data_IF_308611691158
#
_entry.id   IF_308611691158
#
_cell.length_a   1.000
_cell.length_b   1.000
_cell.length_c   1.000
_cell.angle_alpha   90.00
_cell.angle_beta   90.00
_cell.angle_gamma   90.00
#
_symmetry.space_group_name_H-M   'P 1'
#
loop_
_entity.id
_entity.type
_entity.pdbx_description
1 polymer ?
#
# COMPACT_ATOMS: atom_id res chain seq x y z
N UNK A 1 -25.90 22.23 7.25
CA UNK A 1 -26.26 22.00 5.48
C UNK A 1 -24.97 21.39 5.12
N UNK A 2 -25.30 19.78 4.72
CA UNK A 2 -23.95 19.42 3.95
C UNK A 2 -23.76 19.44 2.03
N UNK A 3 -23.21 19.87 1.80
CA UNK A 3 -22.90 20.67 0.99
C UNK A 3 -22.90 19.45 -0.44
N UNK A 4 -23.38 19.52 -1.64
CA UNK A 4 -22.36 18.59 -2.65
C UNK A 4 -21.11 18.35 -2.59
N UNK A 5 -20.05 19.27 -2.37
CA UNK A 5 -18.60 19.96 -2.48
C UNK A 5 -18.32 19.17 -1.64
N UNK A 6 -18.58 18.46 -0.39
CA UNK A 6 -17.79 17.97 0.77
C UNK A 6 -16.83 17.20 0.85
N UNK A 7 -17.89 16.00 -0.16
CA UNK A 7 -16.45 14.99 -0.46
C UNK A 7 -15.00 15.38 -1.14
N UNK A 8 -15.51 15.88 -2.10
CA UNK A 8 -14.51 16.84 -2.89
C UNK A 8 -13.28 17.58 -2.39
N UNK A 9 -13.98 19.24 -1.16
CA UNK A 9 -13.29 19.60 -0.05
C UNK A 9 -12.31 18.41 0.68
N UNK A 10 -13.00 17.25 1.25
CA UNK A 10 -12.23 16.58 2.01
C UNK A 10 -11.11 15.83 1.28
N UNK A 11 -10.99 15.35 0.29
CA UNK A 11 -10.25 15.12 -0.64
C UNK A 11 -8.83 16.20 -1.16
N UNK A 12 -8.88 17.44 -1.49
CA UNK A 12 -8.34 18.21 -1.69
C UNK A 12 -7.23 18.32 0.02
N UNK A 13 -8.12 18.53 1.07
CA UNK A 13 -7.69 18.58 2.09
C UNK A 13 -6.64 17.36 2.83
N UNK A 14 -7.50 16.04 2.36
CA UNK A 14 -6.14 14.84 2.12
C UNK A 14 -5.08 14.99 1.41
N UNK A 15 -4.94 15.42 -0.02
CA UNK A 15 -4.06 15.36 -1.04
C UNK A 15 -2.90 16.88 -0.26
N UNK A 16 -3.05 17.59 0.59
CA UNK A 16 -2.69 18.72 1.15
C UNK A 16 -1.51 17.96 2.16
N UNK A 17 -2.52 17.17 3.10
CA UNK A 17 -1.39 16.55 4.27
C UNK A 17 -0.82 15.34 3.58
N UNK A 18 -1.08 14.89 2.86
CA UNK A 18 0.16 14.10 1.81
C UNK A 18 0.85 14.59 1.42
N UNK A 19 0.66 15.78 0.71
CA UNK A 19 2.14 16.61 0.64
C UNK A 19 2.73 17.46 1.31
N UNK A 20 2.46 17.13 2.09
CA UNK A 20 2.77 17.60 3.76
C UNK A 20 3.37 19.41 3.55
N UNK A 21 2.08 20.13 2.97
CA UNK A 21 1.64 21.75 2.78
C UNK A 21 0.93 21.75 3.62
N UNK A 22 1.43 23.04 4.31
CA UNK A 22 0.68 24.00 5.20
C UNK A 22 -0.47 24.60 4.54
N UNK A 23 -1.83 25.38 4.82
CA UNK A 23 -2.35 26.25 4.63
C UNK A 23 -1.69 27.01 4.10
N UNK A 24 -0.75 27.92 4.42
CA UNK A 24 -0.07 29.17 3.86
C UNK A 24 0.93 28.63 2.95
N UNK A 25 1.38 27.46 2.79
CA UNK A 25 2.14 27.25 2.09
C UNK A 25 1.10 26.73 0.29
N UNK A 26 -0.03 25.88 0.77
CA UNK A 26 -1.22 26.62 -0.23
C UNK A 26 -1.54 27.15 -1.10
N UNK A 27 -1.91 28.34 0.02
CA UNK A 27 -2.32 30.00 0.22
C UNK A 27 -1.49 30.19 -0.92
N UNK A 28 -0.26 30.39 -1.47
CA UNK A 28 0.89 31.00 -2.07
C UNK A 28 0.37 30.30 -3.30
N UNK A 29 0.99 28.64 -3.59
CA UNK A 29 0.59 28.72 -4.66
C UNK A 29 -0.72 28.47 -5.48
N UNK A 30 -2.03 28.70 -4.98
CA UNK A 30 -3.08 28.45 -5.58
C UNK A 30 -3.48 29.95 -5.70
N UNK A 31 -3.06 31.37 -5.18
CA UNK A 31 -2.89 32.85 -5.37
C UNK A 31 -4.10 33.06 -4.32
N UNK A 32 -4.87 32.47 -3.30
CA UNK A 32 -6.07 32.43 -2.13
C UNK A 32 -4.91 33.08 -0.96
N UNK A 33 -6.13 33.35 0.05
CA UNK A 33 -5.48 33.67 1.12
C UNK A 33 -5.32 32.45 1.78
N UNK A 34 -4.43 32.54 3.19
CA UNK A 34 -4.71 31.06 4.16
C UNK A 34 -5.86 31.04 5.03
N UNK A 35 -6.54 32.04 5.16
CA UNK A 35 -7.98 32.12 6.04
C UNK A 35 -9.11 31.51 4.72
N UNK A 36 -8.83 31.79 4.17
CA UNK A 36 -9.70 31.43 2.59
C UNK A 36 -9.96 29.38 2.40
N UNK A 37 -8.38 29.65 2.39
CA UNK A 37 -8.48 27.59 2.35
C UNK A 37 -8.82 26.90 3.87
N UNK A 38 -8.62 27.92 5.25
CA UNK A 38 -9.25 27.19 6.06
C UNK A 38 -10.66 27.38 6.58
N UNK A 39 -11.25 28.45 5.83
CA UNK A 39 -12.85 28.31 6.18
C UNK A 39 -13.17 27.56 5.13
N UNK A 40 -12.67 27.10 3.78
CA UNK A 40 -12.95 26.46 2.96
C UNK A 40 -12.96 24.65 3.40
N UNK A 41 -11.75 24.31 3.91
CA UNK A 41 -11.29 23.13 5.17
C UNK A 41 -12.25 22.85 6.19
N UNK A 42 -12.63 23.89 6.61
CA UNK A 42 -14.02 23.85 7.75
C UNK A 42 -15.04 23.65 7.43
N UNK A 43 -15.20 23.14 6.00
CA UNK A 43 -16.88 23.31 5.19
C UNK A 43 -17.66 24.66 6.29
N UNK A 44 -16.81 26.03 6.07
CA UNK A 44 -17.25 27.17 6.60
C UNK A 44 -18.02 28.18 5.32
N UNK A 45 -17.03 27.67 4.20
CA UNK A 45 -17.37 28.28 3.15
C UNK A 45 -16.91 27.32 1.93
N UNK A 46 -18.07 27.77 0.66
CA UNK A 46 -17.95 26.89 -0.33
C UNK A 46 -16.84 27.33 -1.37
N UNK A 47 -15.96 26.60 -1.71
CA UNK A 47 -15.02 27.54 -3.07
C UNK A 47 -15.85 27.46 -4.21
N UNK A 48 -15.75 28.48 -5.25
CA UNK A 48 -16.07 28.94 -6.53
C UNK A 48 -15.37 27.72 -7.35
N UNK A 49 -16.15 27.38 -8.48
CA UNK A 49 -15.34 26.53 -9.12
C UNK A 49 -13.81 26.88 -9.76
N UNK A 50 -13.71 27.76 -10.18
CA UNK A 50 -11.96 28.55 -10.52
C UNK A 50 -11.37 28.13 -9.08
N UNK A 51 -11.40 28.56 -7.86
CA UNK A 51 -10.57 28.33 -6.67
C UNK A 51 -10.59 26.96 -6.34
N UNK A 52 -11.41 26.30 -6.51
CA UNK A 52 -11.43 24.82 -6.39
C UNK A 52 -10.25 24.46 -7.45
N UNK A 53 -10.42 24.55 -8.88
CA UNK A 53 -9.51 24.25 -9.94
C UNK A 53 -7.95 24.94 -9.25
N UNK A 54 -7.89 25.82 -8.98
CA UNK A 54 -6.83 26.77 -8.28
C UNK A 54 -6.04 25.86 -7.54
N UNK A 55 -6.95 25.35 -6.42
CA UNK A 55 -6.64 24.51 -5.03
C UNK A 55 -5.99 23.73 -5.51
N UNK A 56 -6.99 22.16 -6.39
CA UNK A 56 -7.05 21.40 -7.27
C UNK A 56 -4.97 21.23 -7.93
N UNK A 57 -4.76 22.23 -8.80
CA UNK A 57 -3.59 22.86 -9.59
C UNK A 57 -2.53 22.48 -8.34
N UNK A 58 -2.66 23.40 -7.43
CA UNK A 58 -1.70 23.82 -6.70
C UNK A 58 -1.34 22.86 -5.84
N UNK A 59 -1.82 21.16 -5.39
CA UNK A 59 -1.98 20.43 -5.31
C UNK A 59 -1.38 18.64 -6.32
N UNK A 60 -1.11 19.67 -7.22
CA UNK A 60 -0.43 18.17 -8.65
C UNK A 60 -1.79 17.49 -8.97
N UNK A 61 -3.18 18.26 -8.90
CA UNK A 61 -4.51 17.17 -9.03
C UNK A 61 -4.84 18.46 -10.14
N UNK A 62 -5.64 17.26 -11.22
CA UNK A 62 -5.97 18.38 -12.07
C UNK A 62 -7.64 17.59 -12.40
N UNK A 63 -8.96 18.71 -12.44
CA UNK A 63 -10.16 18.07 -12.71
C UNK A 63 -10.64 18.24 -13.89
N UNK A 64 -10.88 16.90 -14.16
CA UNK A 64 -11.00 16.29 -14.99
C UNK A 64 -13.10 15.94 -15.16
N UNK A 65 -13.83 16.00 -16.42
CA UNK A 65 -15.26 15.82 -16.67
C UNK A 65 -15.30 14.80 -17.42
N UNK A 66 -15.61 13.69 -17.17
CA UNK A 66 -15.81 12.02 -17.40
C UNK A 66 -17.03 11.33 -17.75
N UNK A 67 -17.21 10.29 -18.78
CA UNK A 67 -18.77 10.00 -18.60
C UNK A 67 -19.26 9.23 -17.34
N UNK A 68 -19.84 9.15 -16.82
CA UNK A 68 -20.03 8.36 -15.20
C UNK A 68 -20.18 7.06 -15.48
N UNK A 69 -20.44 6.41 -16.48
CA UNK A 69 -20.34 4.99 -17.21
C UNK A 69 -19.13 4.24 -16.76
N UNK A 70 -17.85 5.58 -17.28
CA UNK A 70 -16.38 5.11 -17.29
C UNK A 70 -15.58 5.31 -15.57
N UNK A 71 -16.02 5.61 -14.68
CA UNK A 71 -15.82 6.14 -13.49
C UNK A 71 -15.28 4.43 -12.70
N UNK A 72 -15.99 3.49 -12.64
CA UNK A 72 -15.04 2.22 -12.09
C UNK A 72 -14.02 1.77 -12.65
N UNK A 73 -14.17 1.85 -14.10
CA UNK A 73 -12.75 1.88 -15.10
C UNK A 73 -11.72 3.01 -14.62
N UNK A 74 -11.69 4.19 -14.62
CA UNK A 74 -11.15 5.34 -14.14
C UNK A 74 -10.50 4.96 -12.90
N UNK A 75 -11.40 4.98 -11.93
CA UNK A 75 -11.23 4.88 -10.38
C UNK A 75 -10.59 3.11 -10.08
N UNK A 76 -10.59 2.09 -10.72
CA UNK A 76 -9.67 0.94 -11.16
C UNK A 76 -8.39 1.12 -11.71
N UNK A 77 -7.74 2.60 -13.18
CA UNK A 77 -6.78 2.68 -13.32
C UNK A 77 -5.46 3.59 -12.14
N UNK A 78 -6.52 4.64 -11.60
CA UNK A 78 -5.74 5.31 -10.39
C UNK A 78 -5.60 4.34 -9.56
N UNK A 79 -5.82 3.32 -9.02
CA UNK A 79 -5.70 2.54 -7.89
C UNK A 79 -4.62 1.55 -8.15
N UNK A 80 -4.66 1.40 -9.50
CA UNK A 80 -3.62 0.53 -10.21
C UNK A 80 -2.29 1.17 -10.08
N UNK A 81 -2.35 2.41 -10.54
CA UNK A 81 -1.24 3.96 -10.67
C UNK A 81 -0.50 3.87 -9.14
N UNK A 82 -1.33 4.03 -8.29
CA UNK A 82 -0.61 3.96 -6.43
C UNK A 82 0.04 2.91 -6.07
N UNK A 83 -0.70 1.38 -6.69
CA UNK A 83 0.31 0.56 -6.52
C UNK A 83 1.80 0.34 -6.80
N UNK A 84 1.80 0.74 -7.96
CA UNK A 84 2.90 0.70 -8.89
C UNK A 84 4.02 1.77 -8.33
N UNK A 85 3.57 2.69 -7.86
CA UNK A 85 4.51 3.40 -7.34
C UNK A 85 4.90 3.75 -5.79
N UNK A 86 3.99 2.51 -5.11
CA UNK A 86 4.62 2.04 -3.60
C UNK A 86 5.65 0.73 -3.44
N UNK A 87 5.51 0.59 -5.14
CA UNK A 87 6.53 -0.76 -5.09
C UNK A 87 8.03 -0.35 -5.00
N UNK A 88 8.51 -0.74 -4.29
CA UNK A 88 10.42 -0.81 -3.98
C UNK A 88 10.45 -1.57 -5.40
N UNK A 89 11.89 -0.55 -5.82
CA UNK A 89 12.21 -1.40 -7.01
C UNK A 89 12.80 -2.64 -6.89
N UNK A 90 12.47 -3.48 -7.53
CA UNK A 90 12.96 -5.09 -7.36
C UNK A 90 14.17 -5.55 -6.71
N UNK A 91 15.26 -4.78 -7.35
CA UNK A 91 16.41 -4.60 -6.65
C UNK A 91 16.92 -4.35 -5.22
N UNK A 92 15.87 -3.33 -4.87
CA UNK A 92 16.17 -3.20 -3.24
C UNK A 92 15.08 -4.30 -2.35
N UNK A 93 14.46 -5.19 -3.02
CA UNK A 93 13.04 -5.76 -2.32
C UNK A 93 14.38 -7.03 -2.14
N UNK A 94 14.83 -7.61 -3.57
CA UNK A 94 15.52 -8.64 -3.39
C UNK A 94 16.97 -8.47 -2.74
N UNK A 95 17.58 -7.27 -2.58
CA UNK A 95 18.57 -7.51 -1.71
C UNK A 95 18.35 -7.71 -0.11
N UNK A 96 17.00 -6.94 0.65
CA UNK A 96 16.54 -7.39 2.13
C UNK A 96 15.86 -8.73 2.24
N UNK A 97 15.50 -9.25 1.39
CA UNK A 97 15.04 -11.22 1.43
C UNK A 97 16.48 -11.49 1.26
N UNK A 98 17.31 -11.56 0.22
CA UNK A 98 18.43 -12.46 0.27
C UNK A 98 19.62 -12.15 1.41
N UNK A 99 19.69 -11.25 2.04
CA UNK A 99 20.04 -11.17 3.39
C UNK A 99 19.37 -11.81 4.60
N UNK A 100 18.29 -12.28 4.43
CA UNK A 100 17.26 -12.89 5.69
C UNK A 100 17.72 -14.21 5.42
N UNK A 101 17.59 -14.53 3.73
CA UNK A 101 17.98 -15.92 3.53
C UNK A 101 19.44 -16.36 3.95
N UNK A 102 20.47 -15.49 3.67
CA UNK A 102 21.77 -15.73 4.23
C UNK A 102 21.85 -16.16 5.91
N UNK A 103 21.05 -15.43 6.45
CA UNK A 103 20.98 -14.83 8.09
C UNK A 103 20.51 -16.45 8.26
N UNK A 104 19.47 -17.02 7.97
CA UNK A 104 18.77 -18.33 7.82
C UNK A 104 19.76 -19.59 7.94
N UNK A 105 20.24 -18.98 6.38
CA UNK A 105 21.21 -20.20 6.25
C UNK A 105 22.20 -20.88 7.15
N UNK A 106 22.93 -19.55 7.54
CA UNK A 106 24.22 -19.70 8.96
C UNK A 106 23.27 -19.77 10.13
N UNK A 107 22.28 -20.07 10.73
CA UNK A 107 20.93 -19.83 11.79
C UNK A 107 21.36 -21.43 11.85
N UNK A 108 20.55 -22.04 10.79
CA UNK A 108 20.91 -23.41 10.28
C UNK A 108 21.77 -24.04 10.59
N UNK A 109 23.18 -23.70 10.25
CA UNK A 109 24.29 -24.01 9.62
C UNK A 109 24.76 -24.46 11.37
N UNK A 110 24.24 -23.48 12.20
CA UNK A 110 25.49 -23.81 13.63
C UNK A 110 24.37 -24.40 14.94
N UNK A 111 22.88 -23.83 14.70
CA UNK A 111 21.94 -24.22 15.59
C UNK A 111 21.24 -25.58 15.21
N UNK A 112 21.44 -25.79 14.08
CA UNK A 112 20.36 -27.16 13.14
C UNK A 112 19.09 -26.72 12.50
N UNK A 113 18.50 -27.57 11.89
CA UNK A 113 17.07 -26.79 10.94
C UNK A 113 16.04 -26.92 12.49
N UNK A 114 15.17 -26.29 12.31
CA UNK A 114 13.97 -26.02 13.53
C UNK A 114 12.73 -25.70 12.07
N UNK A 115 11.50 -26.02 12.81
CA UNK A 115 10.16 -25.92 12.31
C UNK A 115 9.99 -24.57 11.60
N UNK A 116 10.45 -23.62 13.05
CA UNK A 116 10.52 -22.24 12.33
C UNK A 116 11.54 -21.22 11.42
N UNK A 117 12.59 -22.16 11.06
CA UNK A 117 13.92 -21.56 11.00
C UNK A 117 13.45 -21.89 8.90
N UNK A 118 12.57 -23.20 9.16
CA UNK A 118 12.05 -24.02 7.71
C UNK A 118 11.15 -23.20 7.33
N UNK A 119 10.07 -22.41 8.91
CA UNK A 119 9.10 -21.64 8.28
C UNK A 119 9.45 -20.49 7.34
N UNK A 120 10.58 -19.49 8.07
CA UNK A 120 11.00 -18.33 7.14
C UNK A 120 11.19 -18.45 6.57
N UNK A 121 12.42 -19.43 5.97
CA UNK A 121 13.09 -19.82 4.76
C UNK A 121 12.00 -19.93 3.45
N UNK A 122 11.17 -20.83 3.77
CA UNK A 122 10.18 -20.86 2.78
C UNK A 122 9.19 -19.60 2.71
N UNK A 123 9.02 -18.94 3.40
CA UNK A 123 8.21 -17.51 3.46
C UNK A 123 9.39 -16.56 2.24
N UNK A 124 10.55 -16.21 2.45
CA UNK A 124 11.22 -15.88 1.99
C UNK A 124 11.84 -15.97 0.39
N UNK A 125 11.48 -17.21 0.38
CA UNK A 125 11.38 -17.76 -0.96
C UNK A 125 10.42 -17.07 -1.87
N UNK A 126 8.66 -17.39 -1.30
CA UNK A 126 7.75 -16.41 -2.05
C UNK A 126 8.01 -14.87 -2.30
N UNK A 127 8.97 -14.51 -1.09
CA UNK A 127 8.60 -12.80 -0.61
C UNK A 127 9.79 -12.68 -2.12
N UNK A 128 10.65 -13.01 -2.62
CA UNK A 128 11.20 -12.98 -3.46
C UNK A 128 11.21 -12.32 -4.76
N UNK A 129 9.68 -12.95 -5.17
CA UNK A 129 8.77 -13.32 -6.73
C UNK A 129 7.94 -12.43 -6.13
N UNK A 130 7.55 -11.89 -5.48
CA UNK A 130 5.97 -11.11 -5.21
C UNK A 130 6.36 -9.41 -5.06
N UNK A 131 5.53 -8.52 -5.60
CA UNK A 131 6.08 -7.35 -5.61
C UNK A 131 5.64 -7.01 -3.72
N UNK A 132 5.57 -6.24 -3.42
CA UNK A 132 6.18 -5.72 -1.70
C UNK A 132 6.03 -3.97 -1.86
N UNK A 133 5.09 -3.63 -0.95
CA UNK A 133 5.13 -2.30 -0.40
C UNK A 133 6.66 -1.77 0.41
N UNK A 134 6.80 -0.69 0.46
CA UNK A 134 7.94 -0.16 1.52
C UNK A 134 8.10 -0.49 2.67
N UNK A 135 6.51 -0.47 3.58
CA UNK A 135 6.38 -0.38 4.34
C UNK A 135 6.82 -2.43 5.26
N UNK A 136 6.24 -3.07 4.08
CA UNK A 136 6.66 -5.03 4.07
C UNK A 136 8.02 -5.07 4.16
N UNK A 137 8.68 -3.86 3.29
CA UNK A 137 10.10 -4.19 3.09
C UNK A 137 11.12 -3.94 4.25
N UNK A 138 10.61 -2.95 5.40
CA UNK A 138 10.54 -2.35 6.43
C UNK A 138 10.61 -3.25 7.67
N UNK A 139 9.79 -3.68 7.59
CA UNK A 139 9.13 -5.22 8.68
C UNK A 139 9.83 -6.43 8.10
N UNK A 140 10.35 -6.47 7.13
CA UNK A 140 11.29 -7.74 6.67
C UNK A 140 12.90 -7.40 7.23
N UNK A 141 13.31 -5.84 7.45
CA UNK A 141 14.38 -5.28 8.15
C UNK A 141 14.13 -5.76 9.11
N UNK A 142 13.22 -5.10 10.33
CA UNK A 142 13.50 -5.34 11.06
C UNK A 142 13.39 -6.49 11.53
N UNK A 143 12.91 -7.99 11.01
CA UNK A 143 12.44 -8.82 11.36
C UNK A 143 13.94 -9.82 11.52
N UNK A 144 14.72 -9.38 10.22
CA UNK A 144 16.17 -9.63 10.35
C UNK A 144 17.31 -8.96 11.42
N UNK A 145 16.62 -7.92 11.60
CA UNK A 145 17.59 -7.23 12.75
C UNK A 145 17.28 -8.31 14.55
N UNK A 146 16.02 -7.88 14.37
CA UNK A 146 15.82 -9.33 15.71
C UNK A 146 16.00 -11.12 15.62
N UNK A 147 16.21 -11.24 14.25
CA UNK A 147 16.58 -12.51 14.56
C UNK A 147 18.31 -12.28 15.13
N UNK A 148 19.05 -11.64 14.07
CA UNK A 148 20.29 -11.08 13.75
C UNK A 148 21.00 -10.86 15.48
N UNK A 149 20.09 -10.15 16.16
CA UNK A 149 20.39 -9.96 17.79
C UNK A 149 20.06 -11.06 18.68
N UNK A 150 19.39 -12.19 18.74
CA UNK A 150 18.92 -12.75 19.22
C UNK A 150 19.23 -14.45 19.24
N UNK A 151 19.38 -14.23 17.64
CA UNK A 151 20.17 -16.08 17.11
C UNK A 151 19.05 -17.21 17.18
N UNK A 152 19.25 -18.17 16.83
CA UNK A 152 18.28 -19.59 16.42
C UNK A 152 18.69 -20.15 17.84
N UNK A 153 18.95 -19.73 19.21
CA UNK A 153 19.24 -20.26 20.15
C UNK A 153 18.46 -20.51 21.12
N UNK A 154 18.66 -22.21 21.80
CA UNK A 154 17.43 -22.91 22.72
C UNK A 154 16.67 -21.50 23.86
N UNK A 155 17.81 -20.53 24.13
CA UNK A 155 16.99 -19.58 25.16
C UNK A 155 16.36 -18.45 24.35
N UNK A 156 16.12 -18.98 22.89
CA UNK A 156 15.76 -17.30 22.26
C UNK A 156 14.62 -18.26 20.99
N UNK A 157 13.96 -19.24 21.38
CA UNK A 157 13.05 -20.37 20.51
C UNK A 157 12.31 -19.71 20.39
N UNK A 158 11.48 -18.60 21.26
CA UNK A 158 10.06 -18.07 21.74
C UNK A 158 10.65 -16.49 20.42
N UNK A 159 11.74 -16.04 20.41
CA UNK A 159 11.53 -14.87 19.49
C UNK A 159 12.13 -15.19 18.14
N UNK A 160 12.69 -16.54 17.95
CA UNK A 160 12.45 -17.26 16.31
C UNK A 160 11.21 -17.48 16.06
N UNK A 161 10.17 -18.03 17.06
CA UNK A 161 8.68 -18.14 16.62
C UNK A 161 7.94 -17.14 15.77
N UNK A 162 8.04 -16.22 16.49
CA UNK A 162 7.61 -14.98 16.79
C UNK A 162 7.94 -14.26 15.56
N UNK A 163 9.32 -14.34 15.17
CA UNK A 163 9.87 -13.68 13.55
C UNK A 163 9.33 -14.39 12.86
N UNK A 164 8.92 -15.86 13.00
CA UNK A 164 8.38 -17.07 12.12
C UNK A 164 7.19 -16.52 11.19
N UNK A 165 6.38 -16.51 12.54
CA UNK A 165 5.32 -15.86 12.65
C UNK A 165 4.64 -14.19 12.10
N UNK A 166 5.43 -13.43 12.27
CA UNK A 166 5.83 -12.20 11.48
C UNK A 166 6.01 -12.25 9.73
N UNK A 167 7.24 -13.57 9.45
CA UNK A 167 7.31 -13.53 8.26
C UNK A 167 6.01 -14.11 7.27
N UNK A 168 5.76 -15.26 7.98
CA UNK A 168 4.49 -15.94 7.50
C UNK A 168 3.41 -14.80 7.16
N UNK A 169 3.08 -13.87 8.00
CA UNK A 169 1.92 -13.14 8.26
C UNK A 169 1.82 -12.14 6.69
N UNK A 170 2.81 -11.38 6.67
CA UNK A 170 3.87 -10.77 5.31
C UNK A 170 3.21 -11.52 4.35
N UNK A 171 3.85 -13.05 4.23
CA UNK A 171 3.23 -13.48 2.89
C UNK A 171 1.90 -14.08 2.50
N UNK A 172 1.43 -14.42 3.62
CA UNK A 172 0.00 -14.63 3.27
C UNK A 172 -0.96 -13.27 3.49
N UNK A 173 -0.78 -12.12 4.03
CA UNK A 173 -1.50 -10.68 3.11
C UNK A 173 -0.89 -10.32 1.60
N UNK A 174 0.82 -11.19 1.09
CA UNK A 174 0.75 -10.75 -0.25
C UNK A 174 0.23 -11.67 -1.22
N UNK A 175 0.31 -12.87 -0.65
CA UNK A 175 -1.02 -13.87 -1.58
C UNK A 175 -2.18 -13.63 -1.58
N UNK A 176 -2.75 -13.42 -0.69
CA UNK A 176 -4.66 -13.08 -0.54
C UNK A 176 -4.70 -11.14 -1.19
N UNK A 177 -3.39 -10.72 -1.40
CA UNK A 177 -4.17 -9.36 -2.54
C UNK A 177 -3.51 -9.54 -3.73
N UNK A 178 -3.51 -10.60 -4.12
CA UNK A 178 -3.40 -11.53 -5.48
C UNK A 178 -4.55 -12.05 -6.04
N UNK A 179 -5.54 -12.76 -5.08
CA UNK A 179 -6.07 -12.83 -5.28
C UNK A 179 -7.68 -12.03 -5.13
N UNK A 180 -7.75 -11.00 -4.35
CA UNK A 180 -9.07 -10.12 -4.59
C UNK A 180 -9.01 -9.41 -5.55
N UNK A 181 -8.38 -9.35 -6.30
CA UNK A 181 -8.84 -9.27 -8.00
C UNK A 181 -9.90 -10.23 -8.68
N UNK A 182 -10.66 -10.44 -7.88
CA UNK A 182 -12.53 -11.19 -8.07
C UNK A 182 -12.51 -12.89 -7.91
N UNK A 183 -13.29 -13.65 -7.47
CA UNK A 183 -13.34 -14.88 -7.57
C UNK A 183 -13.93 -15.04 -8.92
N UNK A 184 -13.47 -15.58 -9.61
CA UNK A 184 -13.83 -16.26 -10.79
C UNK A 184 -14.54 -17.48 -11.27
N UNK A 185 -15.79 -17.67 -11.10
CA UNK A 185 -16.80 -18.49 -10.88
C UNK A 185 -16.68 -18.98 -12.24
N UNK A 186 -16.07 -20.49 -12.30
CA UNK A 186 -15.47 -21.48 -12.87
C UNK A 186 -16.54 -21.74 -13.77
N UNK A 187 -17.85 -21.68 -13.73
CA UNK A 187 -19.16 -22.12 -14.52
C UNK A 187 -19.92 -20.93 -14.77
N UNK A 188 -20.50 -20.86 -16.20
CA UNK A 188 -21.55 -20.06 -16.45
C UNK A 188 -20.85 -20.97 -17.69
N UNK A 189 -22.10 -22.28 -17.41
CA UNK A 189 -22.67 -23.29 -18.67
C UNK A 189 -23.53 -22.20 -19.56
N UNK A 190 -22.93 -22.39 -20.44
CA UNK A 190 -23.75 -21.87 -21.53
C UNK A 190 -25.16 -22.46 -21.91
N UNK A 191 -26.07 -21.83 -20.95
CA UNK A 191 -27.15 -23.12 -21.93
C UNK A 191 -27.34 -22.13 -23.32
N UNK A 192 -26.87 -22.51 -24.02
CA UNK A 192 -27.21 -22.76 -25.15
C UNK A 192 -28.17 -23.79 -25.44
N UNK A 193 -29.36 -23.78 -26.08
CA UNK A 193 -30.19 -24.62 -27.09
C UNK A 193 -30.56 -26.41 -25.97
N UNK A 194 -31.67 -26.25 -25.84
CA UNK A 194 -32.40 -27.02 -26.80
C UNK A 194 -33.96 -27.32 -25.69
N UNK A 195 -35.18 -27.20 -27.12
CA UNK A 195 -36.37 -27.71 -27.49
C UNK A 195 -37.19 -27.68 -26.61
N UNK A 196 -38.37 -26.25 -27.14
CA UNK A 196 -39.98 -27.22 -27.37
C UNK A 196 -40.80 -25.95 -27.66
#
# INVERSE_FOLDING_TARGET
MSYKSEELIEELKRARIEAALSQRDLSAAAGLTQSHISQIERGMLEPGLSSFIDLARALDLELVVVPKKLLPAIRAVIQGAQRTHTAVPSQFQSAAVRKFERLIKKQKALYGSSAELDQIENSLHLLRYVRMSTEDVATIATQYDVLKRFQASPQSRDVVREVALQVRSIRNRLAHARDSDEPRPAYSFAAGDDDA
#
